data_IF_648698474501
#
_entry.id   IF_648698474501
#
_cell.length_a   1.000
_cell.length_b   1.000
_cell.length_c   1.000
_cell.angle_alpha   90.00
_cell.angle_beta   90.00
_cell.angle_gamma   90.00
#
_symmetry.space_group_name_H-M   'P 1'
#
loop_
_entity.id
_entity.type
_entity.pdbx_description
1 polymer ?
#
# COMPACT_ATOMS: atom_id res chain seq x y z
N UNK A 1 4.30 15.10 10.11
CA UNK A 1 4.34 14.17 9.46
C UNK A 1 5.93 13.86 9.50
N UNK A 2 6.36 12.36 9.73
CA UNK A 2 7.23 12.37 9.72
C UNK A 2 8.25 11.67 8.65
N UNK A 3 9.72 12.19 8.08
CA UNK A 3 10.37 11.70 7.08
C UNK A 3 9.94 10.62 7.01
N UNK A 4 10.19 9.04 7.91
CA UNK A 4 10.19 7.92 7.60
C UNK A 4 8.77 7.76 6.86
N UNK A 5 7.82 8.66 7.04
CA UNK A 5 6.63 8.07 5.98
C UNK A 5 6.68 8.65 4.76
N UNK A 6 7.22 9.67 4.37
CA UNK A 6 7.63 10.46 3.58
C UNK A 6 8.50 9.28 2.46
N UNK A 7 9.43 8.65 3.01
CA UNK A 7 10.22 7.72 2.35
C UNK A 7 9.53 6.65 2.13
N UNK A 8 8.95 6.34 3.02
CA UNK A 8 7.70 5.04 2.77
C UNK A 8 6.86 5.72 1.29
N UNK A 9 6.45 6.71 1.68
CA UNK A 9 5.18 7.07 0.38
C UNK A 9 5.81 7.20 -0.94
N UNK A 10 6.96 7.33 -0.73
CA UNK A 10 7.82 7.32 -1.90
C UNK A 10 7.98 5.61 -2.98
N UNK A 11 7.70 4.38 -2.33
CA UNK A 11 7.43 3.29 -2.39
C UNK A 11 5.96 3.21 -3.48
N UNK A 12 5.06 4.34 -3.61
CA UNK A 12 3.63 3.87 -3.90
C UNK A 12 3.84 4.72 -5.48
N UNK A 13 3.20 4.15 -6.33
CA UNK A 13 3.58 5.12 -7.47
C UNK A 13 2.09 4.88 -8.61
N UNK A 14 1.39 6.43 -8.62
CA UNK A 14 0.68 6.29 -9.66
C UNK A 14 0.99 6.47 -11.01
N UNK A 15 0.64 5.20 -11.81
CA UNK A 15 0.95 5.42 -13.62
C UNK A 15 -0.63 5.30 -14.05
N UNK A 16 -1.35 6.14 -14.92
CA UNK A 16 -2.17 5.73 -15.76
C UNK A 16 -2.38 4.34 -16.26
N UNK A 17 -1.19 4.04 -16.99
CA UNK A 17 -1.14 2.78 -17.87
C UNK A 17 -0.78 1.91 -17.05
N UNK A 18 -0.76 2.09 -15.56
CA UNK A 18 -0.63 0.70 -14.79
C UNK A 18 -1.51 0.65 -14.33
N UNK A 19 -2.34 -0.44 -13.84
CA UNK A 19 -3.37 -0.79 -13.35
C UNK A 19 -4.50 0.02 -13.43
N UNK A 20 -4.83 0.84 -14.76
CA UNK A 20 -5.88 2.02 -14.42
C UNK A 20 -5.64 3.30 -13.88
N UNK A 21 -4.56 3.73 -12.99
CA UNK A 21 -3.65 4.63 -12.20
C UNK A 21 -4.16 4.52 -10.83
N UNK A 22 -4.22 2.86 -10.49
CA UNK A 22 -4.94 2.75 -8.81
C UNK A 22 -3.21 2.91 -8.29
N UNK A 23 -2.89 3.11 -7.30
CA UNK A 23 -1.87 3.00 -6.66
C UNK A 23 -1.18 1.62 -6.53
N UNK A 24 0.32 1.11 -7.01
CA UNK A 24 1.02 0.04 -6.85
C UNK A 24 2.09 0.37 -6.12
N UNK A 25 2.83 -0.54 -6.07
CA UNK A 25 4.29 -0.71 -5.63
C UNK A 25 5.24 -0.88 -6.38
N UNK A 26 5.91 0.05 -6.02
CA UNK A 26 7.36 0.70 -6.72
C UNK A 26 7.22 0.16 -8.07
N UNK A 27 6.32 0.76 -9.23
CA UNK A 27 6.15 0.30 -10.49
C UNK A 27 5.49 -0.65 -10.71
N UNK A 28 5.23 -1.84 -9.91
CA UNK A 28 4.86 -3.16 -10.08
C UNK A 28 3.24 -3.12 -10.30
N UNK A 29 3.02 -4.05 -10.77
CA UNK A 29 1.58 -4.65 -10.79
C UNK A 29 0.37 -4.74 -9.66
N UNK A 30 0.81 -4.82 -8.96
CA UNK A 30 0.58 -5.26 -7.41
C UNK A 30 -0.13 -3.70 -7.09
N UNK A 31 -0.98 -3.50 -6.41
CA UNK A 31 -1.98 -2.31 -6.17
C UNK A 31 -2.03 -2.37 -4.46
N UNK A 32 -1.46 -1.07 -3.78
CA UNK A 32 -2.05 -0.97 -2.17
C UNK A 32 -3.21 -1.95 -2.40
N UNK A 33 -4.51 -2.23 -2.68
CA UNK A 33 -5.40 -2.28 -2.47
C UNK A 33 -5.68 -3.79 -2.31
N UNK A 34 -5.02 -4.67 -2.90
CA UNK A 34 -4.80 -5.60 -3.40
C UNK A 34 -3.98 -6.18 -1.92
N UNK A 35 -3.05 -5.67 -1.62
CA UNK A 35 -2.63 -5.44 -0.53
C UNK A 35 -2.98 -5.86 0.70
N UNK A 36 -3.65 -4.87 0.95
CA UNK A 36 -4.49 -4.54 1.82
C UNK A 36 -6.22 -5.74 1.81
N UNK A 37 -6.22 -5.97 1.19
CA UNK A 37 -7.43 -6.96 0.88
C UNK A 37 -6.42 -8.62 1.64
N UNK A 38 -5.87 -8.76 0.97
CA UNK A 38 -5.29 -9.95 1.24
C UNK A 38 -5.06 -9.63 2.93
N UNK A 39 -3.89 -9.07 3.31
CA UNK A 39 -4.04 -8.87 5.04
C UNK A 39 -5.39 -8.74 5.76
N UNK A 40 -6.45 -7.94 5.01
CA UNK A 40 -7.12 -8.21 5.56
C UNK A 40 -8.34 -9.28 5.46
N UNK A 41 -8.18 -10.70 4.84
CA UNK A 41 -8.53 -11.40 4.75
C UNK A 41 -7.68 -12.48 5.77
N UNK A 42 -6.55 -12.30 6.59
CA UNK A 42 -5.59 -12.56 7.42
C UNK A 42 -4.58 -13.23 6.56
N UNK A 43 -4.58 -13.05 5.76
CA UNK A 43 -3.00 -13.28 5.11
C UNK A 43 -2.14 -12.91 5.66
N UNK A 44 -0.65 -13.59 5.96
CA UNK A 44 0.38 -13.16 6.57
C UNK A 44 1.16 -12.82 5.67
N UNK A 45 1.95 -11.62 6.35
CA UNK A 45 3.21 -11.12 5.43
C UNK A 45 4.01 -12.13 4.42
N UNK A 46 4.82 -12.65 5.15
CA UNK A 46 5.47 -14.37 5.24
C UNK A 46 4.68 -15.04 3.78
N UNK A 47 3.71 -15.12 3.94
CA UNK A 47 3.19 -15.72 2.30
C UNK A 47 2.92 -14.85 1.45
N UNK A 48 2.35 -13.58 1.54
CA UNK A 48 2.54 -12.91 0.41
C UNK A 48 4.12 -12.26 0.07
N UNK A 49 4.76 -12.20 0.87
CA UNK A 49 6.27 -12.30 0.04
C UNK A 49 6.44 -13.70 -0.59
N UNK A 50 6.28 -14.69 -0.16
CA UNK A 50 6.51 -15.84 -0.72
C UNK A 50 5.68 -16.03 -2.34
N UNK A 51 5.09 -15.21 -2.26
CA UNK A 51 3.78 -15.31 -3.41
C UNK A 51 4.64 -14.55 -4.13
N UNK A 52 4.47 -13.33 -4.01
CA UNK A 52 5.08 -12.07 -4.84
C UNK A 52 6.57 -11.64 -4.68
N UNK A 53 7.56 -12.53 -4.66
CA UNK A 53 8.96 -12.15 -4.71
C UNK A 53 9.69 -10.91 -4.94
N UNK A 54 8.91 -9.89 -5.70
CA UNK A 54 9.27 -8.52 -6.12
C UNK A 54 9.13 -7.61 -4.69
N UNK A 55 8.07 -8.35 -4.23
CA UNK A 55 7.57 -7.34 -2.87
C UNK A 55 8.80 -7.28 -1.76
N UNK A 56 8.97 -6.71 -0.99
CA UNK A 56 9.65 -6.23 0.45
C UNK A 56 8.86 -5.64 0.99
N UNK A 57 9.87 -5.96 2.51
CA UNK A 57 8.97 -6.15 4.01
C UNK A 57 8.37 -4.92 4.08
N UNK A 58 9.28 -3.64 3.19
CA UNK A 58 9.25 -1.77 3.44
C UNK A 58 7.78 -1.84 2.77
N UNK A 59 7.68 -2.07 1.70
CA UNK A 59 6.46 -2.12 0.70
C UNK A 59 5.30 -2.15 1.68
N UNK A 60 5.27 -3.13 2.76
CA UNK A 60 4.02 -3.25 4.00
C UNK A 60 3.82 -2.03 4.68
N UNK A 61 5.10 -1.11 4.95
CA UNK A 61 5.03 -0.56 5.61
C UNK A 61 4.30 0.50 4.89
N UNK A 62 4.69 0.68 3.93
CA UNK A 62 4.51 2.08 2.88
C UNK A 62 3.20 1.73 2.82
N UNK A 63 1.89 0.56 2.43
CA UNK A 63 0.86 0.52 2.32
C UNK A 63 0.19 0.72 3.46
N UNK A 64 0.64 0.63 4.46
CA UNK A 64 0.00 1.42 5.79
C UNK A 64 -0.13 2.48 6.05
N UNK A 65 1.30 2.92 5.98
CA UNK A 65 1.61 4.67 5.76
C UNK A 65 0.73 5.32 4.74
N UNK A 66 -0.04 4.79 3.46
CA UNK A 66 -0.72 5.16 3.18
C UNK A 66 -1.87 4.92 2.69
N UNK A 67 -2.43 4.35 3.95
CA UNK A 67 -3.92 3.93 4.38
C UNK A 67 -4.36 5.04 5.43
N UNK A 68 -3.08 5.18 6.30
CA UNK A 68 -3.18 5.89 6.99
C UNK A 68 -3.43 6.92 6.35
N UNK A 69 -2.90 7.94 5.64
CA UNK A 69 -3.05 9.20 5.24
C UNK A 69 -4.45 9.33 4.63
N UNK A 70 -4.74 8.11 3.81
CA UNK A 70 -6.23 7.92 3.41
C UNK A 70 -7.21 8.25 4.76
N UNK A 71 -7.28 7.49 5.60
CA UNK A 71 -7.81 7.71 6.22
C UNK A 71 -8.10 8.61 6.90
N UNK A 72 -6.76 9.72 7.66
CA UNK A 72 -6.78 10.69 8.05
C UNK A 72 -7.48 11.92 7.26
N UNK A 73 -7.87 12.12 5.85
CA UNK A 73 -8.61 12.65 5.05
C UNK A 73 -9.92 12.84 4.83
N UNK A 74 -10.41 11.11 5.51
CA UNK A 74 -12.07 10.53 5.82
C UNK A 74 -12.14 11.42 6.80
N UNK A 75 -13.05 12.59 6.46
CA UNK A 75 -14.16 12.56 7.71
C UNK A 75 -15.42 11.96 8.15
N UNK A 76 -15.38 11.35 9.30
CA UNK A 76 -16.59 10.36 9.67
C UNK A 76 -17.45 11.22 10.66
N UNK A 77 -18.42 11.28 9.70
CA UNK A 77 -19.66 11.88 10.81
C UNK A 77 -20.10 11.02 11.25
N UNK A 78 -19.91 11.68 12.85
CA UNK A 78 -20.77 10.11 14.30
C UNK A 78 -21.83 11.12 14.82
N UNK A 79 -22.96 11.07 13.52
CA UNK A 79 -24.35 12.13 13.92
C UNK A 79 -24.49 12.07 15.44
#
# INVERSE_FOLDING_TARGET
>A
MSVANSALLERITVDSNVRFGKPCIRGHRITVQEILQWLSSGTPQDQILADYPQLERDDFLAVYAYAAELAAGIKVSRG
#
